data_IF_396383163109
#
_entry.id   IF_396383163109
#
_cell.length_a   1.000
_cell.length_b   1.000
_cell.length_c   1.000
_cell.angle_alpha   90.00
_cell.angle_beta   90.00
_cell.angle_gamma   90.00
#
_symmetry.space_group_name_H-M   'P 1'
#
loop_
_entity.id
_entity.type
_entity.pdbx_description
1 polymer ?
#
# COMPACT_ATOMS: atom_id res chain seq x y z
N UNK A 1 -5.86 -19.91 1.39
CA UNK A 1 -4.67 -19.91 3.13
C UNK A 1 -5.13 -19.27 3.67
N UNK A 2 -4.96 -19.09 5.05
CA UNK A 2 -4.88 -18.30 6.02
C UNK A 2 -3.29 -17.79 6.14
N UNK A 3 -2.90 -16.24 6.44
CA UNK A 3 -1.59 -15.87 6.27
C UNK A 3 -0.97 -16.53 7.43
N UNK A 4 0.18 -17.05 7.29
CA UNK A 4 0.89 -17.81 8.32
C UNK A 4 1.70 -16.81 9.16
N UNK A 5 1.29 -15.85 9.90
CA UNK A 5 1.79 -14.58 10.51
C UNK A 5 1.41 -14.86 12.04
N UNK A 6 2.49 -14.99 12.92
CA UNK A 6 1.97 -15.22 14.32
C UNK A 6 2.25 -13.81 15.44
N UNK A 7 1.56 -13.55 16.22
CA UNK A 7 1.10 -12.75 16.82
C UNK A 7 2.81 -11.48 17.14
N UNK A 8 3.64 -12.29 17.26
CA UNK A 8 4.98 -11.58 17.32
C UNK A 8 5.49 -10.91 16.11
N UNK A 9 5.40 -11.59 15.31
CA UNK A 9 5.64 -11.13 14.04
C UNK A 9 5.05 -10.16 13.91
N UNK A 10 3.66 -9.95 13.93
CA UNK A 10 2.83 -8.77 13.37
C UNK A 10 3.26 -7.54 14.67
N UNK A 11 3.60 -7.81 15.87
CA UNK A 11 4.68 -6.48 16.58
C UNK A 11 5.41 -6.16 15.86
N UNK A 12 6.12 -6.70 15.19
CA UNK A 12 7.49 -6.17 14.90
C UNK A 12 7.62 -5.48 13.18
N UNK A 13 6.50 -6.29 12.03
CA UNK A 13 6.50 -5.19 11.41
C UNK A 13 5.55 -4.60 11.34
N UNK A 14 3.85 -4.57 12.16
CA UNK A 14 3.30 -3.66 11.97
C UNK A 14 3.76 -1.51 12.05
N UNK A 15 3.69 -0.50 11.44
CA UNK A 15 4.73 0.37 11.69
C UNK A 15 3.34 1.01 12.64
N UNK A 16 4.45 1.42 13.69
CA UNK A 16 3.94 2.79 14.55
C UNK A 16 3.60 3.99 13.96
N UNK A 17 2.58 4.44 12.96
CA UNK A 17 2.70 5.19 12.26
C UNK A 17 1.36 5.95 12.48
N UNK A 18 1.31 7.50 11.97
CA UNK A 18 0.03 8.08 11.92
C UNK A 18 -0.99 7.24 10.75
N UNK A 19 -0.54 7.03 9.72
CA UNK A 19 -2.00 6.45 8.74
C UNK A 19 -2.53 5.23 9.41
N UNK A 20 -1.86 4.50 10.03
CA UNK A 20 -1.97 2.91 10.79
C UNK A 20 -3.13 2.81 11.98
N UNK A 21 -2.86 3.94 12.32
CA UNK A 21 -3.82 4.49 13.48
C UNK A 21 -5.33 4.72 12.70
N UNK A 22 -5.18 5.94 12.30
CA UNK A 22 -6.50 6.59 11.24
C UNK A 22 -7.28 5.33 10.46
N UNK A 23 -6.71 4.32 9.88
CA UNK A 23 -7.06 3.34 9.81
C UNK A 23 -7.51 2.47 11.05
N UNK A 24 -7.05 1.93 11.44
CA UNK A 24 -7.44 1.73 12.74
C UNK A 24 -9.15 2.28 13.39
N UNK A 25 -8.91 3.82 14.16
CA UNK A 25 -9.83 4.45 14.27
C UNK A 25 -10.81 4.74 13.29
N UNK A 26 -10.90 4.49 12.19
CA UNK A 26 -11.95 4.80 10.82
C UNK A 26 -12.67 3.28 10.99
N UNK A 27 -12.27 1.76 10.99
CA UNK A 27 -13.24 0.82 11.44
C UNK A 27 -14.03 0.93 12.78
N UNK A 28 -13.12 1.28 13.65
CA UNK A 28 -13.53 1.26 15.07
C UNK A 28 -15.22 2.10 15.05
N UNK A 29 -15.01 2.94 14.43
CA UNK A 29 -15.99 3.97 14.11
C UNK A 29 -17.35 3.44 13.52
N UNK A 30 -17.17 2.73 12.11
CA UNK A 30 -18.32 2.18 11.72
C UNK A 30 -18.87 0.92 11.77
N UNK A 31 -18.28 0.22 13.37
CA UNK A 31 -18.96 -0.48 14.29
C UNK A 31 -19.94 -0.09 14.56
N UNK A 32 -20.66 1.02 14.67
CA UNK A 32 -21.43 1.53 15.69
C UNK A 32 -22.47 2.36 14.42
N UNK A 33 -22.24 2.11 13.42
CA UNK A 33 -23.03 2.89 12.24
C UNK A 33 -24.01 2.21 11.48
N UNK A 34 -25.49 2.25 11.88
CA UNK A 34 -26.27 1.53 11.19
C UNK A 34 -26.80 2.07 9.96
N UNK A 35 -25.51 2.01 8.69
CA UNK A 35 -25.72 2.23 7.03
C UNK A 35 -26.08 1.28 7.20
N UNK A 36 -27.33 1.58 6.39
CA UNK A 36 -28.22 0.82 5.27
C UNK A 36 -27.12 0.51 4.06
N UNK A 37 -26.02 -0.73 3.95
CA UNK A 37 -24.97 -0.88 2.88
C UNK A 37 -26.38 -1.21 1.74
N UNK A 38 -25.95 -0.11 0.67
CA UNK A 38 -26.53 -0.71 -0.59
C UNK A 38 -25.67 -1.77 -1.31
N UNK A 39 -25.81 -3.05 -1.28
CA UNK A 39 -25.22 -4.16 -1.47
C UNK A 39 -25.04 -4.06 -2.84
N UNK A 40 -23.87 -3.27 -3.36
CA UNK A 40 -23.82 -4.06 -5.21
C UNK A 40 -23.20 -5.54 -5.13
N UNK A 41 -24.07 -6.17 -6.52
CA UNK A 41 -24.33 -7.07 -6.52
C UNK A 41 -22.71 -8.18 -7.17
N UNK A 42 -21.79 -7.18 -6.65
CA UNK A 42 -19.92 -7.64 -7.21
C UNK A 42 -19.50 -7.84 -5.66
N UNK A 43 -20.39 -7.60 -4.45
CA UNK A 43 -19.43 -7.84 -2.98
C UNK A 43 -18.88 -8.94 -2.65
N UNK A 44 -18.97 -9.95 -3.32
CA UNK A 44 -18.18 -11.38 -3.57
C UNK A 44 -16.41 -11.37 -3.14
N UNK A 45 -16.18 -9.91 -3.36
CA UNK A 45 -14.01 -9.85 -3.65
C UNK A 45 -13.99 -8.45 -2.48
N UNK A 46 -13.14 -8.62 -1.68
CA UNK A 46 -12.62 -7.76 -0.83
C UNK A 46 -12.17 -6.34 -2.11
N UNK A 47 -11.94 -5.16 -1.78
CA UNK A 47 -11.77 -4.05 -3.10
C UNK A 47 -9.83 -3.64 -1.72
N UNK A 48 -9.06 -3.21 -2.18
CA UNK A 48 -8.13 -2.68 -1.95
C UNK A 48 -8.33 -1.51 -2.45
N UNK A 49 -8.43 -0.83 -0.76
CA UNK A 49 -8.05 0.70 -0.68
C UNK A 49 -7.09 1.77 -0.80
N UNK A 50 -6.16 0.81 0.35
CA UNK A 50 -4.88 1.22 0.79
C UNK A 50 -3.91 0.24 0.84
N UNK A 51 -2.55 0.13 0.50
CA UNK A 51 -1.85 -0.92 0.79
C UNK A 51 -0.28 -0.19 1.45
N UNK A 52 0.15 -0.10 2.30
CA UNK A 52 1.16 -0.15 3.24
C UNK A 52 2.67 -1.19 2.42
N UNK A 53 3.88 -0.53 2.06
CA UNK A 53 4.67 -1.30 1.84
C UNK A 53 5.79 -1.24 2.63
N UNK A 54 6.47 -2.07 3.54
CA UNK A 54 7.58 -1.78 4.38
C UNK A 54 8.60 -1.99 3.69
N UNK A 55 9.81 -1.09 4.03
CA UNK A 55 11.00 -1.17 3.19
C UNK A 55 11.76 -2.58 3.89
N UNK A 56 12.41 -2.86 2.18
CA UNK A 56 12.91 -4.34 2.45
C UNK A 56 14.66 -3.81 2.46
N UNK A 57 15.93 -4.94 2.85
CA UNK A 57 17.42 -4.60 2.09
C UNK A 57 17.24 -4.27 0.29
N UNK A 58 17.65 -3.48 -0.15
CA UNK A 58 18.31 -3.55 -1.35
C UNK A 58 19.18 -4.63 -1.93
N UNK A 59 18.83 -5.10 -2.98
CA UNK A 59 20.24 -5.89 -3.31
C UNK A 59 21.58 -4.93 -3.89
N UNK A 60 22.46 -6.38 -3.47
CA UNK A 60 23.54 -6.01 -3.09
C UNK A 60 24.45 -5.61 -4.53
N UNK A 61 23.82 -5.60 -5.65
CA UNK A 61 24.47 -4.90 -6.32
C UNK A 61 23.92 -3.05 -6.81
N UNK A 62 23.08 -3.14 -5.96
CA UNK A 62 22.85 -1.37 -5.36
C UNK A 62 23.51 -0.73 -3.97
N UNK A 63 24.32 -1.79 -3.34
CA UNK A 63 24.80 -1.62 -2.14
C UNK A 63 26.62 -1.48 -2.42
N UNK A 64 26.99 -0.51 -1.92
CA UNK A 64 28.55 -0.64 -1.42
C UNK A 64 29.07 -0.46 -0.58
N UNK A 65 29.73 -1.70 0.45
CA UNK A 65 29.96 -2.51 1.35
C UNK A 65 29.02 -2.28 2.12
N UNK A 66 27.89 -3.05 1.37
CA UNK A 66 26.67 -3.31 2.24
C UNK A 66 25.58 -2.10 3.25
N UNK A 67 26.56 -0.63 2.58
CA UNK A 67 25.33 0.34 2.31
C UNK A 67 24.78 0.85 1.22
N UNK A 68 23.51 1.50 0.88
CA UNK A 68 22.27 1.29 2.06
C UNK A 68 21.55 0.35 2.43
N UNK A 69 21.75 0.25 3.70
CA UNK A 69 20.50 -1.05 4.62
C UNK A 69 19.18 -1.11 3.70
N UNK A 70 18.81 -0.30 3.45
CA UNK A 70 17.69 0.29 3.08
C UNK A 70 17.32 1.46 2.05
N UNK A 71 16.60 1.50 0.97
CA UNK A 71 15.23 0.93 0.59
C UNK A 71 14.33 0.51 -0.11
N UNK A 72 14.28 -1.04 -0.14
CA UNK A 72 13.76 -1.06 -1.57
C UNK A 72 11.77 -1.64 -1.39
N UNK A 73 11.08 -1.00 -2.28
CA UNK A 73 10.16 -1.34 -2.09
C UNK A 73 9.42 -2.58 -2.95
N UNK A 74 8.98 -3.47 -2.58
CA UNK A 74 8.65 -4.54 -3.67
C UNK A 74 7.26 -4.35 -4.38
N UNK A 75 6.68 -4.42 -5.11
CA UNK A 75 5.20 -4.49 -5.36
C UNK A 75 5.10 -5.61 -6.00
N UNK A 76 4.42 -6.63 -4.90
CA UNK A 76 3.71 -7.55 -5.71
C UNK A 76 2.36 -7.52 -6.03
N UNK A 77 1.98 -7.06 -5.66
CA UNK A 77 0.23 -6.46 -6.74
C UNK A 77 0.54 -5.82 -7.24
N UNK A 78 0.09 -6.09 -8.61
CA UNK A 78 0.81 -5.15 -9.61
C UNK A 78 -0.85 -3.97 -9.85
N UNK A 79 -0.91 -3.15 -9.25
CA UNK A 79 -2.06 -2.20 -9.62
C UNK A 79 -1.53 -0.88 -10.65
N UNK A 80 -2.58 -0.55 -11.83
CA UNK A 80 -2.16 0.17 -12.49
C UNK A 80 -1.78 1.75 -11.96
N UNK A 81 -0.93 2.50 -12.97
CA UNK A 81 -0.56 3.33 -12.08
C UNK A 81 -1.48 4.96 -12.30
N UNK A 82 -2.57 4.72 -13.26
CA UNK A 82 -3.55 5.73 -13.55
C UNK A 82 -4.44 5.61 -11.91
N UNK A 83 -4.92 4.67 -11.76
CA UNK A 83 -5.64 4.23 -10.11
C UNK A 83 -4.83 4.92 -9.14
N UNK A 84 -3.73 5.38 -8.93
CA UNK A 84 -3.17 5.84 -7.97
C UNK A 84 -3.57 7.26 -7.29
N UNK A 85 -4.72 7.70 -6.59
CA UNK A 85 -4.95 8.67 -5.84
C UNK A 85 -3.48 9.01 -5.12
N UNK A 86 -2.90 8.54 -4.79
CA UNK A 86 -1.99 9.45 -3.44
C UNK A 86 -0.32 8.17 -2.92
N UNK A 87 0.05 8.25 -2.95
CA UNK A 87 1.47 7.91 -2.71
C UNK A 87 1.96 8.76 -1.75
N UNK A 88 2.78 8.03 -0.56
CA UNK A 88 4.00 8.90 0.62
C UNK A 88 4.39 7.93 1.01
N UNK A 89 5.87 8.17 0.84
CA UNK A 89 7.13 7.69 1.89
C UNK A 89 6.80 8.29 3.34
N UNK A 90 6.30 7.30 4.06
CA UNK A 90 7.18 7.68 5.80
C UNK A 90 8.37 7.51 6.18
N UNK A 91 8.58 8.32 7.07
CA UNK A 91 10.12 8.32 7.63
C UNK A 91 10.27 8.59 9.07
N UNK A 92 10.31 7.93 10.00
CA UNK A 92 10.78 8.25 11.35
C UNK A 92 12.33 9.15 11.52
N UNK A 93 12.00 10.57 11.97
CA UNK A 93 13.00 10.76 12.71
C UNK A 93 13.15 10.62 14.13
N UNK A 94 14.54 10.08 14.66
CA UNK A 94 15.08 10.06 15.95
C UNK A 94 15.13 11.23 16.60
N UNK A 95 15.31 11.70 17.95
CA UNK A 95 14.79 12.72 18.38
C UNK A 95 16.43 13.16 18.33
N UNK A 96 16.61 14.76 18.38
CA UNK A 96 18.14 15.19 18.44
C UNK A 96 18.07 15.71 19.89
N UNK A 97 19.28 15.52 20.23
CA UNK A 97 19.77 16.13 21.40
C UNK A 97 19.64 17.51 22.23
N UNK A 98 19.78 18.52 20.53
CA UNK A 98 19.27 20.34 20.90
C UNK A 98 18.24 20.63 20.28
N UNK A 99 18.04 21.68 19.82
CA UNK A 99 17.50 22.17 18.27
C UNK A 99 18.16 22.29 17.36
N UNK A 100 17.62 21.44 16.54
CA UNK A 100 18.71 21.71 15.13
C UNK A 100 17.62 21.71 13.85
N UNK A 101 18.18 22.15 12.78
CA UNK A 101 17.65 22.00 11.57
C UNK A 101 18.20 20.56 10.88
N UNK A 102 17.37 19.81 10.55
CA UNK A 102 17.43 18.59 9.84
C UNK A 102 17.18 18.62 7.82
N UNK A 103 18.37 18.39 7.23
CA UNK A 103 17.70 18.15 6.06
C UNK A 103 17.53 16.54 5.68
N UNK A 104 16.49 16.83 5.52
CA UNK A 104 15.97 15.54 4.72
C UNK A 104 15.59 15.12 3.62
N UNK A 105 16.62 14.44 2.98
CA UNK A 105 16.98 14.36 1.32
C UNK A 105 16.77 12.92 1.18
N UNK A 106 15.95 12.45 -0.37
CA UNK A 106 15.20 11.27 -0.78
C UNK A 106 15.70 11.20 -2.17
N UNK A 107 16.82 10.08 -2.50
CA UNK A 107 17.38 10.05 -4.06
C UNK A 107 16.49 8.76 -4.20
N UNK A 108 16.86 8.20 -5.35
CA UNK A 108 16.76 7.06 -5.92
C UNK A 108 18.15 6.40 -6.41
N UNK A 109 18.04 5.19 -5.63
CA UNK A 109 19.61 4.37 -6.06
C UNK A 109 19.20 3.81 -7.44
N UNK A 110 20.48 3.70 -8.15
CA UNK A 110 21.00 3.03 -9.03
C UNK A 110 22.07 2.26 -8.68
N UNK A 111 22.29 1.16 -9.80
CA UNK A 111 23.39 0.04 -9.78
C UNK A 111 24.66 0.58 -9.34
N UNK A 112 25.73 0.23 -8.45
CA UNK A 112 26.84 0.69 -8.35
C UNK A 112 27.90 1.09 -10.76
N UNK A 113 27.52 -0.03 -11.08
CA UNK A 113 27.68 -0.31 -12.06
C UNK A 113 28.03 1.19 -13.23
N UNK A 114 26.68 2.21 -13.17
CA UNK A 114 26.41 3.32 -13.60
C UNK A 114 27.01 4.51 -13.27
N UNK A 115 27.94 4.48 -12.60
CA UNK A 115 28.36 5.45 -11.41
C UNK A 115 27.13 5.67 -10.39
N UNK A 116 28.24 6.69 -9.17
CA UNK A 116 26.75 6.71 -8.14
C UNK A 116 26.41 8.18 -8.38
N UNK A 117 25.60 7.96 -9.48
CA UNK A 117 24.66 8.78 -9.65
C UNK A 117 23.34 8.97 -8.52
N UNK A 118 23.62 9.49 -7.60
CA UNK A 118 22.10 9.52 -6.60
C UNK A 118 20.93 10.90 -7.19
N UNK A 119 20.15 10.42 -8.26
CA UNK A 119 18.69 11.08 -8.72
C UNK A 119 17.83 11.72 -7.15
N UNK A 120 18.50 12.45 -6.89
CA UNK A 120 17.41 13.34 -5.97
C UNK A 120 15.96 14.01 -6.31
N UNK A 121 15.27 12.92 -5.64
CA UNK A 121 13.53 12.76 -5.79
C UNK A 121 13.12 14.33 -4.54
N UNK A 122 13.40 14.41 -3.59
CA UNK A 122 12.89 15.82 -3.04
C UNK A 122 13.65 15.87 -1.26
N UNK A 123 14.07 17.09 -1.34
CA UNK A 123 14.27 17.29 -0.19
C UNK A 123 13.71 18.18 0.44
N UNK A 124 13.79 18.40 1.58
CA UNK A 124 13.02 19.08 2.92
C UNK A 124 13.75 19.39 4.15
N UNK A 125 13.67 20.99 4.44
CA UNK A 125 14.18 21.87 5.34
C UNK A 125 13.29 21.39 6.78
N UNK A 126 13.36 20.91 7.93
CA UNK A 126 12.40 20.14 9.19
C UNK A 126 13.25 20.71 10.26
N UNK A 127 12.64 21.79 11.06
CA UNK A 127 13.37 21.92 12.75
C UNK A 127 12.41 21.24 13.41
N UNK A 128 13.74 20.80 14.30
CA UNK A 128 13.09 19.38 15.27
C UNK A 128 14.26 19.81 16.77
N UNK A 129 12.76 19.62 17.02
CA UNK A 129 12.83 20.31 18.86
C UNK A 129 13.59 19.07 19.85
N UNK A 130 14.61 19.47 20.89
CA UNK A 130 15.02 18.42 21.72
C UNK A 130 14.52 17.60 22.08
N UNK A 131 14.95 16.38 21.79
CA UNK A 131 13.87 15.14 22.63
C UNK A 131 12.75 14.41 21.66
N UNK A 132 12.05 14.93 20.86
CA UNK A 132 10.87 15.18 20.25
C UNK A 132 11.09 14.26 18.96
N UNK A 133 10.89 13.16 18.76
CA UNK A 133 10.65 12.20 17.62
C UNK A 133 9.78 12.92 16.35
N UNK A 134 9.65 12.35 15.53
CA UNK A 134 8.48 12.97 14.03
C UNK A 134 8.67 11.84 13.48
N UNK A 135 7.43 11.81 12.32
CA UNK A 135 6.91 11.10 11.22
C UNK A 135 6.84 11.99 10.44
N UNK A 136 7.68 12.37 9.18
CA UNK A 136 7.69 12.69 7.89
C UNK A 136 7.07 11.87 6.75
N UNK A 137 6.02 12.47 5.96
CA UNK A 137 5.40 12.33 4.77
C UNK A 137 6.17 12.86 3.41
N UNK A 138 6.86 12.04 3.01
CA UNK A 138 7.18 12.66 1.26
C UNK A 138 6.14 12.21 0.30
N UNK A 139 5.60 13.07 -0.59
CA UNK A 139 5.27 12.10 -1.99
C UNK A 139 5.92 12.02 -2.84
N UNK A 140 5.96 10.57 -3.36
CA UNK A 140 6.54 9.95 -4.06
C UNK A 140 5.61 9.56 -5.20
N UNK A 141 4.70 9.90 -5.47
CA UNK A 141 3.73 9.43 -6.63
C UNK A 141 3.91 9.26 -8.01
N UNK A 142 4.84 10.11 -8.05
CA UNK A 142 5.30 10.30 -9.72
C UNK A 142 6.66 9.24 -9.55
N UNK A 143 7.48 8.74 -8.42
CA UNK A 143 8.47 7.85 -8.44
C UNK A 143 8.18 6.83 -8.53
N UNK A 144 6.90 6.27 -8.16
CA UNK A 144 5.50 5.24 -7.88
C UNK A 144 4.93 4.71 -9.47
N UNK A 145 4.45 5.88 -10.08
CA UNK A 145 3.89 5.96 -11.71
C UNK A 145 4.84 5.32 -12.03
N UNK A 146 6.14 6.06 -12.18
CA UNK A 146 7.52 5.18 -13.63
C UNK A 146 7.52 3.97 -13.06
N UNK A 147 8.04 4.12 -11.81
CA UNK A 147 8.57 2.36 -11.42
C UNK A 147 7.28 1.46 -11.73
N UNK A 148 6.09 1.43 -11.70
CA UNK A 148 5.01 0.72 -12.10
C UNK A 148 4.68 0.55 -13.59
N UNK A 149 5.42 1.47 -14.21
CA UNK A 149 5.11 1.55 -15.54
C UNK A 149 6.71 0.83 -16.03
N UNK A 150 7.78 0.52 -15.53
CA UNK A 150 9.55 0.71 -15.75
C UNK A 150 9.95 0.13 -14.39
N UNK A 151 9.39 -1.32 -14.25
CA UNK A 151 9.58 -1.58 -12.82
C UNK A 151 11.43 -2.49 -13.01
N UNK A 152 12.26 -2.11 -13.75
CA UNK A 152 13.71 -2.63 -13.76
C UNK A 152 14.33 -0.88 -13.45
N UNK A 153 13.44 -0.08 -13.23
CA UNK A 153 14.19 0.98 -13.11
C UNK A 153 13.73 1.31 -11.30
N UNK A 154 13.14 0.25 -10.68
CA UNK A 154 13.16 0.35 -9.08
C UNK A 154 14.61 -0.73 -8.58
N UNK A 155 15.65 0.37 -8.17
CA UNK A 155 16.42 -0.11 -7.51
C UNK A 155 16.44 0.43 -5.62
N UNK A 156 15.26 0.93 -5.57
CA UNK A 156 14.68 0.83 -3.87
C UNK A 156 15.18 2.60 -3.88
N UNK A 157 15.18 3.07 -2.89
CA UNK A 157 15.19 4.83 -2.09
C UNK A 157 16.37 4.81 -0.88
N UNK A 158 17.16 5.78 -1.41
CA UNK A 158 18.28 6.53 -0.48
C UNK A 158 17.70 7.49 0.46
N UNK A 159 17.24 7.42 1.48
CA UNK A 159 17.04 8.40 2.57
C UNK A 159 18.75 8.99 3.60
N UNK A 160 18.24 10.15 3.49
CA UNK A 160 19.48 10.82 4.37
C UNK A 160 19.00 12.20 5.21
N UNK A 161 19.12 11.87 6.40
CA UNK A 161 18.28 12.72 6.78
C UNK A 161 19.45 13.93 7.96
N UNK A 162 20.51 14.42 7.55
CA UNK A 162 21.22 14.75 8.62
C UNK A 162 21.04 16.13 8.95
N UNK A 163 21.66 16.33 10.39
CA UNK A 163 21.76 17.55 11.39
C UNK A 163 22.57 18.27 11.10
N UNK A 164 22.35 19.73 11.64
CA UNK A 164 23.51 21.02 11.45
C UNK A 164 25.04 20.41 11.80
N UNK A 165 25.26 19.02 12.56
CA UNK A 165 26.07 18.58 13.10
C UNK A 165 26.54 17.20 12.00
N UNK A 166 26.32 16.88 11.49
CA UNK A 166 26.13 15.54 10.68
C UNK A 166 25.75 14.35 10.65
N UNK A 167 25.02 14.17 12.01
CA UNK A 167 24.03 12.94 12.58
C UNK A 167 23.01 12.69 11.43
N UNK A 168 23.27 11.43 10.93
CA UNK A 168 21.59 10.98 11.10
C UNK A 168 20.59 10.55 11.42
N UNK A 169 19.11 11.18 11.36
CA UNK A 169 18.59 10.97 11.97
C UNK A 169 17.39 9.96 11.67
N UNK A 170 17.51 10.02 10.31
CA UNK A 170 16.47 9.10 9.83
C UNK A 170 16.53 7.35 10.18
N UNK A 171 15.49 6.37 10.98
CA UNK A 171 15.52 5.58 10.73
C UNK A 171 15.43 4.30 9.59
N UNK A 172 16.80 3.99 9.05
CA UNK A 172 16.55 3.13 8.00
C UNK A 172 17.16 1.76 8.37
N UNK A 173 17.52 1.31 9.83
CA UNK A 173 18.08 -0.03 10.12
C UNK A 173 17.54 0.08 11.51
N UNK A 174 17.35 -1.38 11.69
CA UNK A 174 15.70 -1.24 13.06
C UNK A 174 17.52 -1.61 13.86
N UNK A 175 17.41 -0.35 15.40
CA UNK A 175 18.41 -0.83 16.27
C UNK A 175 17.28 -1.08 17.36
N UNK A 176 17.81 -1.81 18.29
CA UNK A 176 17.12 -2.25 19.61
C UNK A 176 16.10 -1.09 20.02
N UNK A 177 14.85 -1.62 19.51
CA UNK A 177 14.18 -0.52 20.54
C UNK A 177 13.36 0.51 19.53
N UNK A 178 13.27 0.42 17.75
CA UNK A 178 13.63 0.84 16.73
C UNK A 178 12.41 -0.10 15.83
N UNK A 179 11.58 -1.47 16.95
CA UNK A 179 10.87 -1.93 16.23
C UNK A 179 9.28 -1.44 15.64
N UNK A 180 8.71 -1.62 14.47
CA UNK A 180 8.07 -0.64 14.06
C UNK A 180 7.90 0.93 13.48
N UNK A 181 9.29 1.30 13.65
CA UNK A 181 9.76 2.38 12.98
C UNK A 181 10.40 2.76 11.37
N UNK A 182 10.42 1.21 11.14
CA UNK A 182 10.75 1.42 9.63
C UNK A 182 10.58 2.48 8.92
N UNK A 183 10.95 2.52 7.16
CA UNK A 183 10.20 3.63 6.27
C UNK A 183 9.30 2.22 5.48
N UNK A 184 8.24 3.23 5.47
CA UNK A 184 7.65 2.24 4.63
C UNK A 184 6.66 3.23 3.62
N UNK A 185 5.68 3.12 2.58
CA UNK A 185 4.85 3.54 1.52
C UNK A 185 3.70 3.68 1.96
N UNK A 186 3.05 4.25 1.74
CA UNK A 186 1.50 4.27 2.05
C UNK A 186 1.12 4.72 0.36
N UNK A 187 0.21 4.15 -0.02
CA UNK A 187 -0.51 3.86 -1.27
C UNK A 187 -2.00 3.70 -0.98
N UNK A 188 -2.61 4.95 -1.42
CA UNK A 188 -4.54 4.86 -1.85
C UNK A 188 -4.50 4.70 -3.04
N UNK A 189 -5.08 4.01 -3.62
CA UNK A 189 -5.91 3.45 -5.10
C UNK A 189 -7.18 3.74 -5.14
N UNK A 190 -7.32 3.86 -6.64
CA UNK A 190 -9.12 4.36 -6.93
C UNK A 190 -9.48 3.08 -6.84
N UNK A 191 -10.95 2.99 -6.74
CA UNK A 191 -11.41 1.40 -7.00
C UNK A 191 -11.83 1.59 -8.77
N UNK A 192 -10.99 0.65 -9.35
CA UNK A 192 -11.26 0.35 -10.39
C UNK A 192 -12.60 0.09 -11.11
N UNK A 193 -13.06 0.30 -12.50
CA UNK A 193 -14.45 -0.19 -13.23
C UNK A 193 -14.50 -1.46 -13.20
N UNK A 194 -15.09 -2.33 -12.31
CA UNK A 194 -15.51 -3.56 -12.31
C UNK A 194 -16.60 -3.75 -13.15
N UNK A 195 -16.76 -3.60 -13.86
CA UNK A 195 -17.37 -4.80 -15.01
C UNK A 195 -17.08 -6.26 -15.20
N UNK A 196 -17.15 -6.99 -14.14
CA UNK A 196 -17.10 -8.35 -14.45
C UNK A 196 -18.85 -8.37 -15.14
N UNK A 197 -18.46 -9.12 -16.19
CA UNK A 197 -19.81 -9.41 -17.10
C UNK A 197 -20.53 -10.70 -15.72
N UNK A 198 -21.62 -9.80 -16.17
CA UNK A 198 -22.99 -10.62 -15.01
C UNK A 198 -22.49 -12.30 -15.22
N UNK A 199 -21.80 -13.17 -14.31
CA UNK A 199 -22.29 -14.38 -14.71
C UNK A 199 -23.29 -14.74 -14.51
N UNK A 200 -24.35 -14.77 -16.03
CA UNK A 200 -25.69 -15.46 -15.93
C UNK A 200 -24.92 -16.96 -15.59
N UNK A 201 -25.66 -17.25 -14.44
CA UNK A 201 -25.64 -18.48 -13.99
C UNK A 201 -26.24 -19.46 -14.90
N UNK A 202 -25.98 -20.92 -14.55
CA UNK A 202 -25.62 -22.27 -15.09
C UNK A 202 -27.33 -22.19 -16.02
N UNK A 203 -27.00 -22.60 -17.37
CA UNK A 203 -28.86 -22.41 -17.58
C UNK A 203 -28.61 -23.52 -17.83
N UNK A 204 -29.82 -24.59 -17.43
CA UNK A 204 -30.08 -26.32 -17.92
C UNK A 204 -31.11 -26.33 -18.75
N UNK A 205 -31.36 -27.33 -19.37
CA UNK A 205 -32.22 -27.86 -19.96
C UNK A 205 -32.84 -29.31 -19.08
N UNK A 206 -34.00 -29.47 -19.78
CA UNK A 206 -34.48 -29.85 -18.79
C UNK A 206 -34.08 -31.53 -18.43
N UNK A 207 -33.22 -31.95 -19.83
CA UNK A 207 -32.69 -33.32 -19.07
C UNK A 207 -31.63 -33.39 -18.23
N UNK A 208 -30.61 -31.90 -18.28
CA UNK A 208 -29.41 -32.04 -17.19
C UNK A 208 -29.45 -32.38 -16.28
N UNK A 209 -28.42 -33.44 -16.05
CA UNK A 209 -27.80 -33.82 -14.69
C UNK A 209 -27.26 -33.14 -13.59
N UNK A 210 -27.39 -31.72 -13.79
CA UNK A 210 -26.84 -30.98 -12.88
C UNK A 210 -27.72 -30.81 -11.41
N UNK A 211 -26.70 -30.61 -10.51
CA UNK A 211 -27.15 -30.92 -9.25
C UNK A 211 -26.92 -29.69 -8.29
N UNK A 212 -26.44 -28.33 -9.19
CA UNK A 212 -26.22 -27.36 -8.26
C UNK A 212 -27.42 -26.39 -8.85
N UNK A 213 -27.22 -25.09 -8.06
CA UNK A 213 -28.13 -24.06 -8.73
C UNK A 213 -28.44 -23.93 -9.99
N UNK A 214 -29.07 -23.71 -10.68
CA UNK A 214 -29.25 -24.28 -12.39
C UNK A 214 -30.97 -23.30 -12.61
N UNK A 215 -30.39 -22.40 -13.78
CA UNK A 215 -32.13 -21.86 -14.68
C UNK A 215 -32.43 -22.72 -15.52
N UNK A 216 -33.73 -23.11 -15.24
CA UNK A 216 -33.87 -23.64 -16.25
C UNK A 216 -35.20 -22.80 -16.95
N UNK A 217 -35.48 -23.31 -18.13
CA UNK A 217 -36.65 -22.30 -19.21
C UNK A 217 -38.03 -22.74 -18.67
N UNK A 218 -38.82 -21.81 -18.75
CA UNK A 218 -40.22 -21.76 -17.78
C UNK A 218 -40.63 -20.55 -18.94
N UNK A 219 -42.08 -21.36 -19.95
CA UNK A 219 -42.76 -20.36 -20.34
C UNK A 219 -44.14 -20.23 -20.02
N UNK A 220 -44.54 -19.05 -19.96
CA UNK A 220 -45.59 -18.82 -18.80
C UNK A 220 -46.66 -18.33 -19.94
N UNK A 221 -47.70 -19.51 -20.25
CA UNK A 221 -48.78 -19.05 -21.79
C UNK A 221 -49.73 -18.14 -20.61
N UNK A 222 -50.38 -17.18 -21.05
CA UNK A 222 -51.01 -16.00 -20.67
C UNK A 222 -52.50 -17.01 -20.70
N UNK A 223 -52.96 -17.62 -21.68
CA UNK A 223 -54.54 -18.11 -22.09
C UNK A 223 -54.49 -19.13 -21.16
N UNK A 224 -53.70 -19.99 -20.65
CA UNK A 224 -53.44 -20.80 -19.52
C UNK A 224 -54.39 -20.27 -18.24
N UNK A 225 -53.36 -19.39 -18.37
CA UNK A 225 -53.84 -18.76 -16.56
C UNK A 225 -55.04 -17.97 -17.01
N UNK A 226 -55.82 -17.62 -17.77
CA UNK A 226 -57.00 -16.67 -18.15
C UNK A 226 -56.83 -15.42 -18.27
N UNK A 227 -55.50 -14.92 -18.49
CA UNK A 227 -55.38 -13.25 -18.03
C UNK A 227 -55.81 -12.93 -19.51
N UNK A 228 -56.75 -12.47 -20.30
CA UNK A 228 -57.20 -11.78 -21.37
C UNK A 228 -56.75 -10.61 -21.62
N UNK A 229 -56.30 -10.19 -20.40
CA UNK A 229 -56.00 -8.64 -20.57
C UNK A 229 -54.60 -8.01 -21.34
N UNK A 230 -53.77 -9.19 -21.29
CA UNK A 230 -52.48 -8.68 -21.71
C UNK A 230 -52.80 -9.06 -23.30
#
# INVERSE_FOLDING_TARGET
EAPNISRDIVKQLLPKAPPLQQLLDHYDVLGDDNREVVMEEDDEHATTETMMMIATEPESVAQVDGEPKCCFFSFVQRFQANRIVRAQLWVHLRPADEVTTVFLQISRLMPVTDGSRHIRIRSLKIDVNAGVSSWQSIDVKQVLAVWLRQPETNWGIEINAFDSRGNDLAVTSTEPGEEGLQPFMEVKISEGPKRLRRDSGLDCDENSPESRCCRYPLTVDFEDFGWDWI
#
